data_IF_566701831458
#
_entry.id   IF_566701831458
#
_cell.length_a   1.000
_cell.length_b   1.000
_cell.length_c   1.000
_cell.angle_alpha   90.00
_cell.angle_beta   90.00
_cell.angle_gamma   90.00
#
_symmetry.space_group_name_H-M   'P 1'
#
loop_
_entity.id
_entity.type
_entity.pdbx_description
1 polymer ?
#
# COMPACT_ATOMS: atom_id res chain seq x y z
N UNK A 1 -10.83 -27.80 -23.69
CA UNK A 1 -10.86 -27.83 -22.41
C UNK A 1 -9.48 -26.93 -21.93
N UNK A 2 -8.70 -26.02 -22.38
CA UNK A 2 -8.12 -24.73 -22.62
C UNK A 2 -8.94 -23.76 -22.21
N UNK A 3 -10.32 -23.73 -23.61
CA UNK A 3 -11.11 -22.48 -23.30
C UNK A 3 -11.88 -22.81 -21.42
N UNK A 4 -12.02 -24.09 -21.40
CA UNK A 4 -12.64 -24.08 -19.92
C UNK A 4 -11.40 -23.62 -18.50
N UNK A 5 -10.62 -23.95 -18.89
CA UNK A 5 -9.86 -23.60 -17.94
C UNK A 5 -9.31 -22.04 -17.95
N UNK A 6 -9.41 -21.66 -19.33
CA UNK A 6 -9.33 -19.97 -19.22
C UNK A 6 -10.30 -19.01 -18.60
N UNK A 7 -11.26 -19.97 -18.44
CA UNK A 7 -12.67 -19.03 -18.35
C UNK A 7 -12.53 -19.49 -16.74
N UNK A 8 -12.39 -20.73 -16.29
CA UNK A 8 -12.21 -20.83 -14.93
C UNK A 8 -10.94 -19.58 -14.13
N UNK A 9 -10.12 -19.85 -14.62
CA UNK A 9 -9.20 -18.85 -14.42
C UNK A 9 -9.31 -17.32 -14.27
N UNK A 10 -9.78 -16.60 -15.33
CA UNK A 10 -10.45 -14.91 -15.20
C UNK A 10 -11.69 -15.22 -14.43
N UNK A 11 -12.38 -16.25 -14.16
CA UNK A 11 -13.87 -15.97 -12.96
C UNK A 11 -12.97 -15.95 -11.37
N UNK A 12 -11.80 -17.01 -11.37
CA UNK A 12 -11.35 -17.11 -9.85
C UNK A 12 -10.47 -15.65 -9.64
N UNK A 13 -10.13 -15.40 -10.81
CA UNK A 13 -9.26 -13.68 -10.56
C UNK A 13 -9.81 -12.43 -10.76
N UNK A 14 -11.07 -12.68 -11.01
CA UNK A 14 -12.39 -11.43 -10.84
C UNK A 14 -13.03 -11.49 -9.58
N UNK A 15 -13.19 -13.34 -9.06
CA UNK A 15 -13.74 -13.03 -7.65
C UNK A 15 -13.04 -12.56 -6.80
N UNK A 16 -11.61 -12.95 -6.82
CA UNK A 16 -10.26 -12.57 -5.78
C UNK A 16 -10.44 -11.26 -5.95
N UNK A 17 -9.95 -10.63 -7.27
CA UNK A 17 -10.10 -9.05 -7.33
C UNK A 17 -11.12 -8.16 -6.82
N UNK A 18 -12.55 -8.67 -6.92
CA UNK A 18 -13.72 -7.96 -6.54
C UNK A 18 -13.91 -8.19 -4.73
N UNK A 19 -13.49 -9.71 -4.67
CA UNK A 19 -13.79 -9.76 -3.25
C UNK A 19 -12.64 -9.14 -2.16
N UNK A 20 -11.53 -8.69 -3.02
CA UNK A 20 -9.89 -7.66 -2.16
C UNK A 20 -10.70 -5.97 -2.46
N UNK A 21 -11.57 -6.08 -3.07
CA UNK A 21 -11.92 -4.50 -3.35
C UNK A 21 -13.40 -4.61 -2.37
N UNK A 22 -14.46 -5.58 -2.25
CA UNK A 22 -15.63 -5.50 -1.26
C UNK A 22 -14.95 -5.62 0.36
N UNK A 23 -13.78 -5.62 0.57
CA UNK A 23 -13.50 -6.24 1.74
C UNK A 23 -12.88 -5.06 2.83
N UNK A 24 -13.39 -3.98 2.45
CA UNK A 24 -13.43 -2.60 2.88
C UNK A 24 -12.19 -2.34 4.05
N UNK A 25 -11.45 -2.87 3.71
CA UNK A 25 -10.35 -2.95 4.85
C UNK A 25 -9.26 -1.84 4.68
N UNK A 26 -9.29 -1.47 3.68
CA UNK A 26 -8.33 -0.47 2.84
C UNK A 26 -8.15 1.21 2.97
N UNK A 27 -7.91 2.28 3.77
CA UNK A 27 -7.70 3.35 3.44
C UNK A 27 -8.13 4.22 2.40
N UNK A 28 -9.02 5.18 2.32
CA UNK A 28 -9.64 5.77 0.99
C UNK A 28 -9.00 5.86 -0.08
N UNK A 29 -7.61 6.22 0.19
CA UNK A 29 -6.53 6.26 -1.12
C UNK A 29 -6.49 5.38 -1.71
N UNK A 30 -6.21 3.64 -0.96
CA UNK A 30 -6.13 2.64 -1.76
C UNK A 30 -7.22 2.31 -2.74
N UNK A 31 -8.87 2.44 -2.68
CA UNK A 31 -9.58 2.11 -3.44
C UNK A 31 -9.62 2.98 -4.51
N UNK A 32 -8.87 4.50 -4.62
CA UNK A 32 -8.97 4.90 -5.85
C UNK A 32 -7.61 4.40 -6.65
N UNK A 33 -6.46 3.49 -6.58
CA UNK A 33 -5.77 3.21 -7.39
C UNK A 33 -6.17 1.67 -7.77
N UNK A 34 -7.35 0.83 -7.07
CA UNK A 34 -7.81 -0.21 -7.89
C UNK A 34 -9.27 -0.14 -8.50
N UNK A 35 -9.97 1.00 -7.92
CA UNK A 35 -10.86 1.65 -8.82
C UNK A 35 -10.47 2.00 -10.44
N UNK A 36 -9.33 2.54 -10.84
CA UNK A 36 -8.51 3.17 -11.92
C UNK A 36 -7.85 1.18 -12.45
N UNK A 37 -7.74 1.03 -11.96
CA UNK A 37 -7.11 -0.28 -12.70
C UNK A 37 -8.68 -1.24 -13.21
N UNK A 38 -9.68 -1.17 -12.06
CA UNK A 38 -10.88 -1.89 -12.89
C UNK A 38 -11.61 -1.38 -14.05
N UNK A 39 -11.68 -0.15 -14.33
CA UNK A 39 -11.80 0.93 -15.15
C UNK A 39 -11.27 0.74 -15.88
N UNK A 40 -9.80 0.39 -16.33
CA UNK A 40 -8.86 0.15 -17.13
C UNK A 40 -9.11 -1.62 -17.75
N UNK A 41 -9.25 -1.92 -17.05
CA UNK A 41 -9.55 -3.33 -17.15
C UNK A 41 -11.11 -3.59 -18.34
N UNK A 42 -11.71 -2.72 -17.56
CA UNK A 42 -13.42 -2.80 -18.40
C UNK A 42 -13.48 -2.35 -19.69
N UNK A 43 -12.48 -1.25 -20.00
CA UNK A 43 -12.66 -0.05 -20.88
C UNK A 43 -11.35 -1.13 -22.00
N UNK A 44 -10.35 -2.24 -21.62
CA UNK A 44 -9.76 -2.73 -22.38
C UNK A 44 -10.77 -4.10 -22.94
N UNK A 45 -11.32 -4.34 -21.75
CA UNK A 45 -12.72 -5.85 -22.06
C UNK A 45 -13.85 -5.28 -23.25
N UNK A 46 -14.09 -3.70 -23.50
CA UNK A 46 -14.81 -3.37 -24.24
C UNK A 46 -14.50 -3.13 -25.27
N UNK A 47 -13.16 -2.50 -25.35
CA UNK A 47 -12.46 -1.73 -26.30
C UNK A 47 -11.54 -3.12 -27.27
N UNK A 48 -11.52 -4.05 -27.62
CA UNK A 48 -10.48 -4.77 -27.94
C UNK A 48 -9.86 -4.19 -29.06
N UNK A 49 -10.50 -3.57 -30.20
CA UNK A 49 -9.75 -2.84 -31.11
C UNK A 49 -8.89 -1.96 -30.81
N UNK A 50 -9.02 -1.00 -29.14
CA UNK A 50 -7.67 -0.42 -28.92
C UNK A 50 -6.36 -1.24 -28.69
N UNK A 51 -6.30 -2.19 -28.46
CA UNK A 51 -5.67 -3.25 -28.31
C UNK A 51 -4.69 -3.44 -29.61
N UNK A 52 -6.01 -3.61 -30.30
CA UNK A 52 -5.22 -3.71 -31.90
C UNK A 52 -4.25 -2.62 -32.42
N UNK A 53 -4.71 -1.42 -32.17
CA UNK A 53 -4.63 -0.38 -32.56
C UNK A 53 -3.30 0.16 -31.73
N UNK A 54 -3.21 -0.15 -30.51
CA UNK A 54 -1.92 -0.57 -29.35
C UNK A 54 -0.77 -1.15 -30.33
N UNK A 55 -0.75 -2.48 -30.54
CA UNK A 55 -0.44 -3.18 -30.92
C UNK A 55 0.68 -2.86 -32.23
N UNK A 56 -0.59 -2.80 -33.19
CA UNK A 56 0.16 -2.03 -34.70
C UNK A 56 1.22 -0.44 -34.29
N UNK A 57 0.36 0.35 -33.45
CA UNK A 57 1.62 1.29 -32.86
C UNK A 57 2.65 1.34 -32.35
N UNK A 58 3.06 0.40 -31.54
CA UNK A 58 4.20 -0.29 -30.34
C UNK A 58 5.02 -1.70 -31.76
N UNK A 59 4.29 -2.00 -32.54
CA UNK A 59 5.11 -3.17 -33.16
C UNK A 59 4.99 -4.50 -32.89
N UNK A 60 4.02 -4.22 -31.63
CA UNK A 60 3.86 -5.89 -30.88
C UNK A 60 2.66 -6.83 -31.70
N UNK A 61 3.67 -8.10 -31.84
CA UNK A 61 2.91 -8.81 -33.19
C UNK A 61 1.79 -9.63 -32.30
N UNK A 62 1.77 -10.14 -30.92
CA UNK A 62 0.76 -10.46 -30.46
C UNK A 62 -0.30 -9.37 -28.91
N UNK A 63 -1.68 -9.39 -29.26
CA UNK A 63 -2.37 -8.21 -28.44
C UNK A 63 -1.81 -8.89 -26.69
N UNK A 64 -2.10 -10.14 -26.40
CA UNK A 64 -1.43 -11.06 -25.28
C UNK A 64 -0.07 -10.71 -24.69
N UNK A 65 1.14 -10.02 -25.73
CA UNK A 65 1.75 -9.71 -25.21
C UNK A 65 1.97 -8.41 -24.56
N UNK A 66 1.11 -7.41 -25.41
CA UNK A 66 0.92 -6.06 -24.79
C UNK A 66 0.01 -5.88 -23.29
N UNK A 67 -1.42 -6.87 -23.36
CA UNK A 67 -1.68 -7.05 -22.12
C UNK A 67 -0.94 -7.28 -20.96
N UNK A 68 0.10 -8.11 -21.24
CA UNK A 68 1.40 -8.79 -20.13
C UNK A 68 2.22 -7.45 -19.94
N UNK A 69 2.76 -6.83 -20.82
CA UNK A 69 3.66 -5.96 -20.38
C UNK A 69 2.82 -5.03 -19.90
N UNK A 70 1.44 -4.62 -20.06
CA UNK A 70 0.91 -3.25 -19.51
C UNK A 70 -0.03 -3.95 -17.72
N UNK A 71 0.23 -5.15 -18.00
CA UNK A 71 0.01 -5.51 -16.16
C UNK A 71 1.04 -5.70 -15.31
N UNK A 72 2.46 -5.94 -16.13
CA UNK A 72 3.56 -6.10 -15.57
C UNK A 72 3.71 -4.43 -14.70
N UNK A 73 3.49 -3.91 -15.77
CA UNK A 73 4.00 -2.53 -15.73
C UNK A 73 2.64 -1.47 -14.49
N UNK A 74 1.83 -1.97 -14.72
CA UNK A 74 0.97 -1.69 -13.52
C UNK A 74 1.62 -2.24 -12.21
N UNK A 75 1.43 -4.08 -12.42
CA UNK A 75 2.45 -4.73 -11.04
C UNK A 75 3.38 -4.02 -10.53
N UNK A 76 4.07 -3.06 -11.14
CA UNK A 76 5.12 -2.63 -10.81
C UNK A 76 5.40 -1.19 -10.40
N UNK A 77 3.87 -0.52 -10.83
CA UNK A 77 3.37 0.87 -10.32
C UNK A 77 3.14 0.58 -8.82
N UNK A 78 2.18 -0.55 -8.83
CA UNK A 78 1.69 -1.15 -7.60
C UNK A 78 2.70 -0.96 -6.77
N UNK A 79 3.55 -2.29 -6.78
CA UNK A 79 4.73 -2.32 -6.02
C UNK A 79 5.08 -1.32 -5.85
N UNK A 80 5.63 -0.34 -6.36
CA UNK A 80 6.69 0.91 -6.15
C UNK A 80 5.59 2.04 -5.27
N UNK A 81 4.36 2.32 -5.41
CA UNK A 81 3.49 2.90 -4.69
C UNK A 81 3.30 2.05 -2.95
N UNK A 82 3.19 0.66 -3.06
CA UNK A 82 3.43 0.21 -2.02
C UNK A 82 4.80 0.25 -0.84
N UNK A 83 5.84 0.32 -1.81
CA UNK A 83 7.07 0.61 -1.06
C UNK A 83 6.84 1.71 -0.79
N UNK A 84 6.87 3.10 -1.34
CA UNK A 84 6.85 4.24 -1.16
C UNK A 84 5.93 4.69 0.41
N UNK A 85 5.04 4.02 0.33
CA UNK A 85 4.18 3.80 1.76
C UNK A 85 4.72 3.15 3.07
N UNK A 86 5.23 1.88 2.64
CA UNK A 86 6.07 1.07 3.43
C UNK A 86 6.82 1.84 3.87
N UNK A 87 7.90 2.67 3.05
CA UNK A 87 9.24 3.74 3.68
C UNK A 87 8.31 4.69 4.63
N UNK A 88 7.44 5.36 3.98
CA UNK A 88 6.81 6.52 5.07
C UNK A 88 6.09 6.37 6.15
N UNK A 89 5.48 5.08 6.57
CA UNK A 89 5.24 4.31 7.74
C UNK A 89 6.31 3.74 8.66
N UNK A 90 7.14 2.94 8.02
CA UNK A 90 8.43 3.08 8.80
C UNK A 90 9.27 4.39 9.76
N UNK A 91 9.32 5.44 8.91
CA UNK A 91 9.58 6.87 9.01
C UNK A 91 8.71 7.40 10.19
N UNK A 92 7.42 7.16 9.85
CA UNK A 92 6.54 7.65 11.07
C UNK A 92 6.81 6.63 12.89
N UNK A 93 6.82 5.24 12.05
CA UNK A 93 6.90 4.20 13.25
C UNK A 93 8.63 4.95 13.73
N UNK A 94 9.30 4.91 12.98
CA UNK A 94 10.46 5.75 13.60
C UNK A 94 10.50 6.83 14.80
N UNK A 95 10.30 7.58 13.73
CA UNK A 95 9.47 8.86 15.03
C UNK A 95 9.09 8.65 16.23
N UNK A 96 7.90 8.20 16.24
CA UNK A 96 6.91 7.78 17.36
C UNK A 96 7.76 7.14 18.40
N UNK A 97 9.11 6.07 18.08
CA UNK A 97 9.76 5.48 18.95
C UNK A 97 10.82 6.59 19.55
N UNK A 98 11.29 7.48 18.98
CA UNK A 98 12.19 8.46 19.61
C UNK A 98 11.33 9.41 20.73
N UNK A 99 10.25 9.32 19.74
CA UNK A 99 9.72 10.73 20.74
C UNK A 99 9.13 10.42 22.11
N UNK A 100 8.81 9.13 22.04
CA UNK A 100 8.43 8.12 23.21
C UNK A 100 10.25 7.64 23.94
N UNK A 101 10.71 7.49 23.51
CA UNK A 101 12.52 6.83 24.26
C UNK A 101 12.51 8.84 24.95
N UNK A 102 12.19 9.73 24.42
CA UNK A 102 12.38 11.33 24.62
C UNK A 102 11.79 11.45 25.94
N UNK A 103 10.52 10.99 25.57
CA UNK A 103 9.49 11.28 26.78
C UNK A 103 9.43 10.63 27.91
N UNK A 104 9.95 9.31 27.89
CA UNK A 104 10.45 8.32 29.30
C UNK A 104 11.64 9.09 29.82
N UNK A 105 12.85 9.60 29.10
CA UNK A 105 13.73 10.18 29.63
C UNK A 105 13.47 11.47 30.64
N UNK A 106 12.70 12.41 29.74
CA UNK A 106 11.72 13.47 30.62
C UNK A 106 11.13 13.19 31.92
N UNK A 107 10.92 12.18 31.51
CA UNK A 107 9.61 11.56 32.86
C UNK A 107 10.44 11.09 33.94
N UNK A 108 11.77 10.13 34.09
CA UNK A 108 12.60 10.20 34.93
C UNK A 108 13.43 11.16 35.60
N UNK A 109 13.76 11.99 34.59
CA UNK A 109 14.48 13.23 34.79
C UNK A 109 13.67 14.25 35.84
N UNK A 110 12.24 14.44 35.59
CA UNK A 110 11.44 15.09 36.77
C UNK A 110 10.98 13.88 37.79
N UNK A 111 10.95 12.46 37.89
CA UNK A 111 10.90 11.72 38.77
C UNK A 111 12.21 12.45 39.84
N UNK A 112 13.52 11.96 39.23
CA UNK A 112 14.65 12.19 39.86
C UNK A 112 14.50 13.86 40.91
N UNK A 113 14.47 14.97 39.77
CA UNK A 113 14.25 16.05 40.80
C UNK A 113 13.53 16.38 41.58
N UNK A 114 12.00 15.54 41.53
CA UNK A 114 11.00 15.52 42.71
C UNK A 114 11.64 14.65 43.71
N UNK A 115 12.34 13.42 43.41
CA UNK A 115 12.80 13.06 45.03
C UNK A 115 13.85 13.40 45.32
N UNK A 116 15.17 14.51 44.82
CA UNK A 116 15.95 15.05 45.43
C UNK A 116 15.42 16.48 45.97
N UNK A 117 14.59 17.19 45.36
CA UNK A 117 13.63 18.23 46.42
C UNK A 117 12.96 17.63 47.66
N UNK A 118 12.32 16.37 47.60
CA UNK A 118 12.16 16.07 48.92
C UNK A 118 12.89 15.37 49.90
N UNK A 119 13.90 15.24 49.56
CA UNK A 119 14.89 15.27 50.33
C UNK A 119 15.98 16.45 51.05
N UNK A 120 16.09 16.96 49.93
CA UNK A 120 16.48 18.63 50.84
C UNK A 120 15.45 19.44 51.78
N UNK A 121 14.03 18.81 51.65
CA UNK A 121 13.25 19.60 52.52
C UNK A 121 13.33 18.65 53.69
N UNK A 122 13.10 16.92 53.49
CA UNK A 122 13.44 16.45 54.80
C UNK A 122 14.61 16.82 55.97
N UNK A 123 15.50 16.96 54.82
CA UNK A 123 16.98 17.42 55.71
C UNK A 123 16.88 18.94 56.16
N UNK A 124 15.70 19.93 55.77
CA UNK A 124 16.03 21.18 56.11
C UNK A 124 14.91 21.04 57.71
N UNK A 125 13.85 20.44 57.29
CA UNK A 125 13.17 20.21 58.72
C UNK A 125 13.58 19.39 59.98
N UNK A 126 14.48 18.78 60.07
CA UNK A 126 15.47 18.12 61.22
C UNK A 126 16.59 19.13 61.71
#
# INVERSE_FOLDING_TARGET
MIVVLGVIGALSILTIVTWMLLTRRLREKYAVLWIAVALAVIIVGIFPDLLLRLTELLGVQLPSNLLFAMAILLLLGVALHLSWELSSAEDEVRRLAEETAIAYTNVEQLEDRVSALEDQYRAAGD
#
